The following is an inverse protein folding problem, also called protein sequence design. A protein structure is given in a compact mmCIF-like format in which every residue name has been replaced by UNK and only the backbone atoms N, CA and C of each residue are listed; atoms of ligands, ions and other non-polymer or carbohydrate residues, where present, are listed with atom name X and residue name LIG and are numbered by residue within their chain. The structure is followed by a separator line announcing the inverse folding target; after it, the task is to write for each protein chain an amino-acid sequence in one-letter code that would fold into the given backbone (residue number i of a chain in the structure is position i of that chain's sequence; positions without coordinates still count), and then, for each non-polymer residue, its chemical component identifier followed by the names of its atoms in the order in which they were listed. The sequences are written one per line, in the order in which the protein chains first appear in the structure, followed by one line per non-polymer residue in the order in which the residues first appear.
data_IF_700467125333
#
_entry.id   IF_700467125333
#
_cell.length_a   1.000
_cell.length_b   1.000
_cell.length_c   1.000
_cell.angle_alpha   90.00
_cell.angle_beta   90.00
_cell.angle_gamma   90.00
#
_symmetry.space_group_name_H-M   'P 1'
#
loop_
_entity.id
_entity.type
_entity.pdbx_description
1 polymer ?
#
# COMPACT_ATOMS: atom_id res chain seq x y z
N UNK A 1 42.65 4.86 47.86
CA UNK A 1 42.05 6.48 47.53
C UNK A 1 41.30 5.91 46.18
N UNK A 2 41.22 4.58 45.66
CA UNK A 2 40.81 4.03 44.29
C UNK A 2 39.35 3.23 44.64
N UNK A 3 38.73 3.03 45.70
CA UNK A 3 37.88 2.16 45.94
C UNK A 3 36.26 3.49 45.75
N UNK A 4 36.42 4.86 46.32
CA UNK A 4 35.36 5.45 47.12
C UNK A 4 35.09 5.87 45.93
N UNK A 5 35.77 6.65 45.17
CA UNK A 5 35.37 6.92 43.32
C UNK A 5 34.17 6.05 42.67
N UNK A 6 35.12 5.02 42.62
CA UNK A 6 33.88 3.91 41.60
C UNK A 6 32.68 3.19 42.07
N UNK A 7 32.05 3.54 43.28
CA UNK A 7 31.12 3.48 44.09
C UNK A 7 29.78 4.36 43.78
N UNK A 8 30.95 6.05 44.16
CA UNK A 8 30.04 6.80 43.83
C UNK A 8 29.75 7.07 41.91
N UNK A 9 30.49 6.54 41.25
CA UNK A 9 29.94 6.66 39.63
C UNK A 9 29.28 5.67 38.96
N UNK A 10 29.45 4.02 39.79
CA UNK A 10 28.05 3.38 39.93
C UNK A 10 26.69 3.52 40.29
N UNK A 11 26.67 4.09 41.38
CA UNK A 11 25.26 4.95 42.24
C UNK A 11 25.11 5.84 41.00
N UNK A 12 25.54 6.96 40.79
CA UNK A 12 24.94 7.93 39.47
C UNK A 12 24.79 7.25 38.45
N UNK A 13 25.07 6.45 38.20
CA UNK A 13 24.82 6.08 36.56
C UNK A 13 23.42 4.75 36.91
N UNK A 14 23.40 3.73 37.94
CA UNK A 14 22.48 3.58 38.81
C UNK A 14 20.92 4.16 38.71
N UNK A 15 21.35 5.56 39.67
CA UNK A 15 19.95 6.79 39.89
C UNK A 15 19.74 7.08 38.07
N UNK A 16 20.76 6.81 36.90
CA UNK A 16 20.62 7.38 35.92
C UNK A 16 19.36 6.25 35.30
N UNK A 17 20.02 5.28 35.34
CA UNK A 17 19.20 4.47 34.68
C UNK A 17 17.55 4.14 35.45
N UNK A 18 17.32 4.71 36.32
CA UNK A 18 15.92 4.88 37.47
C UNK A 18 15.15 5.92 37.37
N UNK A 19 16.03 6.95 36.91
CA UNK A 19 15.23 8.26 36.52
C UNK A 19 14.72 7.98 35.08
N UNK A 20 15.21 7.63 34.37
CA UNK A 20 14.97 8.22 32.88
C UNK A 20 13.60 7.98 32.91
N UNK A 21 13.05 6.68 33.49
CA UNK A 21 11.59 6.28 33.33
C UNK A 21 10.55 7.01 34.22
N UNK A 22 10.89 7.85 35.46
CA UNK A 22 9.93 7.87 36.73
C UNK A 22 9.62 9.04 37.09
N UNK A 23 9.84 10.48 35.74
CA UNK A 23 9.49 11.87 36.38
C UNK A 23 9.31 12.73 35.28
N UNK A 24 8.74 12.20 34.07
CA UNK A 24 8.00 13.16 32.83
C UNK A 24 6.32 12.81 32.79
N UNK A 25 5.77 11.73 33.22
CA UNK A 25 4.50 11.37 33.33
C UNK A 25 3.66 11.19 34.50
N UNK A 26 2.52 11.65 35.09
CA UNK A 26 1.89 10.87 36.20
C UNK A 26 1.69 9.40 35.82
N UNK A 27 1.46 8.63 36.91
CA UNK A 27 1.23 7.33 36.78
C UNK A 27 -0.14 7.66 36.03
N UNK A 28 -0.76 8.14 35.80
CA UNK A 28 -1.96 8.15 35.14
C UNK A 28 -1.68 8.00 33.69
N UNK A 29 -0.82 8.69 33.32
CA UNK A 29 -0.51 8.99 31.88
C UNK A 29 0.60 8.45 31.07
N UNK A 30 1.14 7.23 31.89
CA UNK A 30 1.80 6.39 31.02
C UNK A 30 0.89 5.60 30.20
N UNK A 31 1.92 4.93 28.83
CA UNK A 31 1.09 4.32 27.65
C UNK A 31 1.81 3.54 26.79
N UNK A 32 1.56 2.33 26.50
CA UNK A 32 2.73 1.53 26.28
C UNK A 32 2.98 1.81 25.03
N UNK A 33 2.43 2.86 24.07
CA UNK A 33 3.26 3.69 22.81
C UNK A 33 4.15 4.97 23.28
N UNK A 34 4.08 5.02 24.63
CA UNK A 34 4.71 6.59 25.44
C UNK A 34 6.60 5.82 25.10
N UNK A 35 7.40 5.47 24.97
CA UNK A 35 8.62 4.98 23.90
C UNK A 35 9.11 5.45 23.15
N UNK A 36 7.65 5.27 22.60
CA UNK A 36 8.04 4.88 20.76
C UNK A 36 7.77 6.91 20.30
N UNK A 37 6.75 7.61 21.01
CA UNK A 37 6.26 8.77 20.66
C UNK A 37 6.99 9.44 21.60
N UNK A 38 8.07 9.31 22.57
CA UNK A 38 9.19 10.29 23.41
C UNK A 38 10.42 10.23 22.49
N UNK A 39 10.41 9.34 21.64
CA UNK A 39 11.39 10.02 20.18
C UNK A 39 11.48 11.27 19.90
N UNK A 40 10.04 11.63 20.14
CA UNK A 40 9.92 12.91 19.27
C UNK A 40 11.20 14.02 20.17
N UNK A 41 11.22 14.11 21.19
CA UNK A 41 11.93 14.68 21.86
C UNK A 41 13.12 15.14 21.47
N UNK A 42 13.30 16.70 21.13
CA UNK A 42 14.36 17.53 20.47
C UNK A 42 13.94 17.58 19.22
N UNK A 43 13.42 16.94 18.40
CA UNK A 43 12.47 17.33 16.80
C UNK A 43 11.57 17.54 16.77
N UNK A 44 10.86 17.77 17.57
CA UNK A 44 9.68 19.04 17.45
C UNK A 44 9.48 20.22 16.73
N UNK A 45 10.14 20.79 16.16
CA UNK A 45 10.29 22.01 15.44
C UNK A 45 9.94 21.12 13.78
N UNK A 46 10.65 20.17 13.31
CA UNK A 46 10.60 19.28 12.67
C UNK A 46 9.39 18.52 12.67
N UNK A 47 9.12 17.69 13.37
CA UNK A 47 7.79 16.49 13.68
C UNK A 47 6.42 17.66 13.31
N UNK A 48 6.42 18.82 14.08
CA UNK A 48 5.31 19.58 13.69
C UNK A 48 5.34 20.13 12.67
N UNK A 49 6.00 20.19 11.68
CA UNK A 49 5.96 20.55 10.40
C UNK A 49 4.37 20.26 9.35
N UNK A 50 3.59 20.29 8.74
CA UNK A 50 2.71 20.17 8.16
C UNK A 50 3.74 19.47 7.07
N UNK A 51 4.54 19.71 6.39
CA UNK A 51 5.37 18.95 5.35
C UNK A 51 6.12 17.61 6.06
N UNK A 52 6.09 17.46 7.15
CA UNK A 52 7.17 16.17 7.54
C UNK A 52 6.39 14.92 7.12
N UNK A 53 4.55 15.22 7.33
CA UNK A 53 4.16 13.66 6.66
C UNK A 53 4.68 13.05 5.41
N UNK A 54 4.68 14.64 4.47
CA UNK A 54 4.77 14.09 2.68
C UNK A 54 6.38 13.40 2.88
N UNK A 55 7.20 14.43 3.32
CA UNK A 55 8.80 14.41 2.99
C UNK A 55 8.68 12.77 3.92
N UNK A 56 8.05 12.45 5.10
CA UNK A 56 8.23 10.83 5.54
C UNK A 56 7.93 10.19 4.28
N UNK A 57 6.68 10.01 4.16
CA UNK A 57 6.01 9.23 3.11
C UNK A 57 7.26 8.66 1.65
N UNK A 58 7.15 9.89 1.01
CA UNK A 58 8.14 10.45 -0.13
C UNK A 58 9.78 9.36 0.02
N UNK A 59 10.12 9.86 1.41
CA UNK A 59 11.27 9.17 1.18
C UNK A 59 11.24 7.83 1.91
N UNK A 60 10.21 6.98 2.87
CA UNK A 60 9.94 5.19 2.79
C UNK A 60 9.43 5.00 1.51
N UNK A 61 8.88 5.52 0.59
CA UNK A 61 8.51 5.01 -0.61
C UNK A 61 9.51 4.59 -1.23
N UNK A 62 10.58 5.86 -1.88
CA UNK A 62 11.84 5.53 -2.28
C UNK A 62 12.99 4.89 -1.45
N UNK A 63 13.32 4.23 -0.25
CA UNK A 63 13.91 3.86 0.41
C UNK A 63 13.13 2.34 -0.15
N UNK A 64 12.25 2.11 0.09
CA UNK A 64 11.12 0.48 0.61
C UNK A 64 11.28 -0.08 -1.02
N UNK A 65 10.78 0.84 -2.29
CA UNK A 65 11.22 0.50 -3.67
C UNK A 65 12.51 -0.10 -4.15
N UNK A 66 13.21 1.11 -3.78
CA UNK A 66 14.34 0.57 -3.71
C UNK A 66 15.04 -0.52 -3.63
N UNK A 67 14.76 -1.24 -2.24
CA UNK A 67 15.03 -2.50 -1.84
C UNK A 67 14.33 -3.63 -3.20
N UNK A 68 12.99 -3.64 -2.97
CA UNK A 68 12.65 -4.56 -4.33
C UNK A 68 13.04 -4.14 -5.94
N UNK A 69 13.89 -2.81 -5.84
CA UNK A 69 14.73 -2.61 -6.94
C UNK A 69 15.81 -3.47 -7.07
N UNK A 70 16.68 -3.45 -6.25
CA UNK A 70 17.52 -4.18 -5.82
C UNK A 70 17.82 -5.99 -6.01
N UNK A 71 16.60 -6.21 -5.65
CA UNK A 71 16.09 -7.23 -5.39
C UNK A 71 15.73 -8.26 -7.26
N UNK A 72 15.06 -7.20 -7.75
CA UNK A 72 14.55 -7.34 -9.12
C UNK A 72 16.14 -7.30 -10.14
N UNK A 73 16.92 -6.18 -9.84
CA UNK A 73 18.14 -5.81 -10.75
C UNK A 73 19.32 -7.15 -10.38
N UNK A 74 19.23 -7.34 -9.07
CA UNK A 74 20.49 -8.24 -8.92
C UNK A 74 20.27 -9.24 -8.37
N UNK A 75 19.18 -9.89 -7.62
CA UNK A 75 18.69 -11.33 -7.52
C UNK A 75 17.92 -12.16 -7.61
N UNK A 76 17.31 -11.35 -8.56
CA UNK A 76 15.84 -12.40 -9.16
C UNK A 76 16.04 -13.45 -9.63
N UNK A 77 17.45 -13.99 -10.32
CA UNK A 77 17.78 -14.85 -10.51
C UNK A 77 17.93 -16.40 -9.76
N UNK A 78 18.21 -15.46 -8.57
CA UNK A 78 18.80 -17.09 -7.39
C UNK A 78 17.54 -17.37 -7.58
N UNK A 79 17.58 -18.85 -7.20
CA UNK A 79 16.47 -19.75 -6.91
C UNK A 79 15.44 -19.81 -5.81
N UNK A 80 16.28 -18.81 -4.80
CA UNK A 80 15.68 -18.80 -3.21
C UNK A 80 14.25 -17.47 -3.60
N UNK A 81 15.19 -16.37 -4.07
CA UNK A 81 14.27 -15.31 -4.55
C UNK A 81 13.18 -15.42 -5.97
N UNK A 82 13.83 -16.71 -6.70
CA UNK A 82 12.79 -16.53 -8.07
C UNK A 82 11.71 -17.23 -7.70
N UNK A 83 11.45 -18.29 -6.73
CA UNK A 83 10.52 -18.98 -6.15
C UNK A 83 9.21 -18.16 -5.33
N UNK A 84 9.33 -17.44 -5.57
CA UNK A 84 8.57 -16.80 -5.01
C UNK A 84 7.90 -14.87 -5.92
N UNK A 85 8.77 -14.91 -6.95
CA UNK A 85 8.09 -14.54 -8.25
C UNK A 85 7.12 -14.83 -8.53
N UNK A 86 5.82 -14.29 -8.78
CA UNK A 86 4.59 -14.47 -9.20
C UNK A 86 4.58 -15.02 -10.55
N UNK A 87 5.41 -14.22 -11.60
CA UNK A 87 5.29 -14.48 -12.92
C UNK A 87 7.42 -14.58 -12.85
N UNK A 88 7.52 -15.75 -13.03
CA UNK A 88 8.88 -16.51 -13.05
C UNK A 88 9.71 -16.30 -14.22
N UNK A 89 8.86 -16.19 -15.26
CA UNK A 89 9.46 -16.00 -16.79
C UNK A 89 9.24 -14.95 -17.46
N UNK A 90 9.06 -13.80 -16.51
CA UNK A 90 8.99 -12.61 -17.22
C UNK A 90 9.70 -11.28 -15.87
N UNK A 91 10.66 -11.33 -16.32
CA UNK A 91 11.39 -10.06 -15.45
C UNK A 91 10.98 -8.61 -15.88
N UNK A 92 10.98 -8.01 -14.92
CA UNK A 92 11.16 -6.26 -15.05
C UNK A 92 12.02 -5.80 -15.89
N UNK A 93 11.82 -5.51 -16.88
CA UNK A 93 12.94 -4.34 -17.75
C UNK A 93 13.38 -3.55 -16.79
N UNK A 94 14.57 -3.64 -17.20
CA UNK A 94 15.61 -1.93 -16.67
C UNK A 94 14.88 -1.00 -17.17
N UNK A 95 14.66 -0.77 -18.34
CA UNK A 95 14.10 0.27 -19.01
C UNK A 95 12.51 0.42 -18.18
N UNK A 96 11.80 -0.80 -18.22
CA UNK A 96 10.45 -0.75 -17.86
C UNK A 96 10.71 0.18 -16.14
N UNK A 97 11.42 -0.17 -14.96
CA UNK A 97 12.04 0.32 -13.87
C UNK A 97 12.51 1.50 -13.92
N UNK A 98 13.05 2.12 -15.04
CA UNK A 98 13.86 3.49 -15.28
C UNK A 98 12.79 4.42 -15.90
N UNK A 99 12.19 3.68 -16.50
CA UNK A 99 10.64 4.40 -16.91
C UNK A 99 9.26 4.47 -16.16
N UNK A 100 9.38 4.02 -14.77
CA UNK A 100 8.22 3.87 -13.65
C UNK A 100 8.82 5.08 -12.63
N UNK A 101 10.46 4.95 -12.17
CA UNK A 101 11.32 5.39 -11.90
C UNK A 101 10.51 7.23 -11.73
N UNK A 102 11.04 7.70 -13.43
CA UNK A 102 11.13 8.62 -14.04
C UNK A 102 10.17 9.45 -13.83
N UNK A 103 9.03 8.49 -14.14
CA UNK A 103 7.48 9.25 -14.32
C UNK A 103 6.69 9.64 -12.38
N UNK A 104 7.28 8.82 -11.45
CA UNK A 104 7.20 8.50 -10.86
C UNK A 104 8.16 9.85 -9.60
N UNK A 105 9.32 10.11 -10.11
CA UNK A 105 9.86 11.32 -9.48
C UNK A 105 9.13 12.51 -10.50
N UNK A 106 9.01 12.39 -11.66
CA UNK A 106 8.14 13.87 -12.68
C UNK A 106 6.72 14.06 -11.38
N UNK A 107 6.15 13.06 -11.29
CA UNK A 107 4.29 13.29 -10.47
C UNK A 107 5.18 13.41 -9.54
N UNK A 108 6.11 14.01 -8.37
CA UNK A 108 6.62 14.16 -6.83
C UNK A 108 7.02 15.31 -6.97
N UNK A 109 7.66 15.59 -8.61
CA UNK A 109 8.05 17.07 -8.55
C UNK A 109 6.98 18.32 -9.06
N UNK A 110 6.26 17.74 -9.71
CA UNK A 110 5.31 18.69 -10.28
C UNK A 110 4.04 18.95 -9.65
N UNK A 111 3.63 17.56 -9.18
CA UNK A 111 2.77 17.67 -8.24
C UNK A 111 2.09 17.46 -6.72
N UNK A 112 3.33 16.02 -6.40
CA UNK A 112 3.24 16.11 -5.17
C UNK A 112 3.94 17.54 -3.78
N UNK A 113 4.87 17.74 -5.09
CA UNK A 113 6.02 18.96 -4.45
C UNK A 113 5.25 20.32 -4.08
N UNK A 114 3.99 20.55 -5.27
CA UNK A 114 3.25 22.12 -5.26
C UNK A 114 2.14 22.27 -4.03
N UNK A 115 1.80 20.95 -3.58
CA UNK A 115 0.63 20.30 -3.28
C UNK A 115 1.34 21.15 -1.28
N UNK A 116 2.50 20.23 -1.46
CA UNK A 116 3.37 19.99 -0.23
C UNK A 116 3.63 21.69 0.40
N UNK A 117 4.41 22.43 -0.67
CA UNK A 117 4.50 23.97 -0.44
C UNK A 117 3.38 24.38 -0.39
N UNK A 118 2.23 24.05 -0.65
CA UNK A 118 0.73 24.76 -0.40
C UNK A 118 0.47 24.56 1.03
N UNK A 119 0.63 22.87 1.42
CA UNK A 119 0.24 22.63 2.50
C UNK A 119 0.97 23.53 3.74
N UNK A 120 2.33 23.79 3.57
CA UNK A 120 3.82 24.72 4.22
C UNK A 120 2.97 26.01 4.33
N UNK A 121 2.44 26.51 3.46
CA UNK A 121 1.92 28.40 3.39
C UNK A 121 0.47 28.15 4.16
N UNK A 122 -0.33 27.39 3.92
CA UNK A 122 -1.33 27.72 4.41
C UNK A 122 -1.93 26.90 5.52
N UNK A 123 -1.31 25.65 6.07
CA UNK A 123 -1.42 24.55 7.36
C UNK A 123 -0.59 24.75 8.19
N UNK A 124 -1.36 25.31 9.81
CA UNK A 124 -0.50 25.28 10.96
C UNK A 124 0.15 24.47 11.28
N UNK A 125 1.00 24.45 11.88
CA UNK A 125 1.86 23.06 12.73
C UNK A 125 1.18 22.46 13.19
N UNK A 126 1.69 21.21 13.35
CA UNK A 126 0.82 20.05 14.16
C UNK A 126 1.05 20.29 15.92
N UNK A 127 -0.10 20.02 16.66
CA UNK A 127 0.13 20.11 18.00
C UNK A 127 0.60 18.94 18.33
N UNK A 128 1.61 18.64 18.70
CA UNK A 128 2.51 17.57 19.18
C UNK A 128 2.19 17.09 20.99
N UNK A 129 1.21 16.22 20.94
CA UNK A 129 0.48 16.02 22.83
C UNK A 129 1.29 15.45 23.37
N UNK A 130 2.10 15.85 24.47
CA UNK A 130 2.36 15.14 25.25
C UNK A 130 2.30 13.50 26.00
N UNK A 131 1.05 12.64 25.56
CA UNK A 131 0.41 11.90 26.09
C UNK A 131 0.74 11.21 24.60
N UNK A 132 1.21 9.86 24.19
CA UNK A 132 0.72 9.11 23.01
C UNK A 132 -0.80 8.47 23.48
N UNK A 133 -1.30 8.30 22.04
CA UNK A 133 -2.32 7.14 21.99
C UNK A 133 -2.64 6.14 22.72
N UNK A 134 -3.91 5.71 22.98
CA UNK A 134 -3.63 4.24 23.82
C UNK A 134 -3.91 3.50 22.86
N UNK A 135 -3.79 2.26 23.09
CA UNK A 135 -3.12 1.17 22.15
C UNK A 135 -4.77 0.82 21.36
N UNK A 136 -5.45 0.72 21.86
CA UNK A 136 -6.89 0.78 21.34
C UNK A 136 -7.51 1.94 20.55
N UNK A 137 -7.38 3.54 20.73
CA UNK A 137 -7.37 4.03 19.68
C UNK A 137 -6.54 4.25 18.41
N UNK A 138 -5.08 3.78 18.77
CA UNK A 138 -4.17 3.41 18.57
C UNK A 138 -5.15 2.47 17.01
N UNK A 139 -5.40 1.08 17.76
CA UNK A 139 -5.58 0.01 16.77
C UNK A 139 -7.19 0.29 15.44
N UNK A 140 -8.28 1.05 16.95
CA UNK A 140 -9.06 0.93 15.98
C UNK A 140 -9.22 1.83 14.95
N UNK A 141 -8.30 2.83 15.29
CA UNK A 141 -8.29 4.37 14.29
C UNK A 141 -7.84 3.25 12.86
N UNK A 142 -6.43 2.83 12.80
CA UNK A 142 -6.09 2.01 11.69
C UNK A 142 -6.63 1.25 11.12
N UNK A 143 -7.69 0.33 11.56
CA UNK A 143 -8.64 -0.55 10.77
C UNK A 143 -9.50 0.75 10.60
N UNK A 144 -10.21 1.31 11.10
CA UNK A 144 -11.20 2.04 10.22
C UNK A 144 -11.17 2.85 8.82
N UNK A 145 -9.62 3.68 9.40
CA UNK A 145 -9.31 3.97 8.49
C UNK A 145 -8.75 3.37 7.18
N UNK A 146 -8.08 2.13 7.51
CA UNK A 146 -7.98 0.94 6.49
C UNK A 146 -9.22 0.83 5.33
N UNK A 147 -10.25 0.25 6.37
CA UNK A 147 -11.56 0.01 5.67
C UNK A 147 -12.23 1.18 5.32
N UNK A 148 -12.06 2.53 5.80
CA UNK A 148 -12.70 3.67 4.75
C UNK A 148 -11.92 4.08 3.35
N UNK A 149 -10.57 3.98 3.91
CA UNK A 149 -9.86 3.67 2.15
C UNK A 149 -10.40 2.87 1.54
N UNK A 150 -10.12 1.90 1.65
CA UNK A 150 -11.01 0.33 1.05
C UNK A 150 -12.00 1.01 0.20
N UNK A 151 -13.58 1.49 0.96
CA UNK A 151 -14.25 1.47 0.19
C UNK A 151 -14.18 3.05 -0.50
N UNK A 152 -13.56 3.78 -0.32
CA UNK A 152 -13.42 4.72 -1.22
C UNK A 152 -12.26 4.54 -2.66
N UNK A 153 -11.44 3.93 -2.38
CA UNK A 153 -10.35 3.10 -3.47
C UNK A 153 -11.44 2.54 -4.54
N UNK A 154 -11.93 1.05 -3.27
CA UNK A 154 -12.49 0.16 -4.46
C UNK A 154 -13.80 0.94 -5.64
N UNK A 155 -14.57 1.84 -4.68
CA UNK A 155 -15.74 2.97 -5.53
C UNK A 155 -15.09 3.23 -6.56
N UNK A 156 -13.97 4.26 -6.60
CA UNK A 156 -13.47 5.02 -7.44
C UNK A 156 -12.79 4.26 -8.55
N UNK A 157 -12.44 2.99 -8.18
CA UNK A 157 -10.96 2.18 -8.50
C UNK A 157 -12.55 1.57 -9.74
N UNK A 158 -13.13 0.90 -9.22
CA UNK A 158 -14.38 -0.02 -10.15
C UNK A 158 -14.75 1.06 -11.37
N UNK A 159 -14.96 2.32 -10.83
CA UNK A 159 -15.47 3.16 -11.55
C UNK A 159 -14.49 3.57 -13.09
N UNK A 160 -13.28 3.60 -12.16
CA UNK A 160 -12.22 4.02 -13.52
C UNK A 160 -12.30 2.71 -14.71
N UNK A 161 -12.24 1.85 -14.22
CA UNK A 161 -12.57 0.40 -15.18
C UNK A 161 -13.60 0.31 -15.75
N UNK A 162 -14.45 0.47 -15.59
CA UNK A 162 -16.06 0.17 -16.14
C UNK A 162 -16.41 1.27 -17.06
N UNK A 163 -15.72 2.76 -16.29
CA UNK A 163 -16.32 3.82 -17.61
C UNK A 163 -15.09 4.33 -18.20
N UNK A 164 -15.37 3.79 -19.90
CA UNK A 164 -13.96 3.66 -20.75
C UNK A 164 -13.52 4.95 -21.08
N UNK A 165 -13.82 6.20 -20.52
CA UNK A 165 -13.37 7.01 -20.87
C UNK A 165 -12.41 7.76 -19.86
N UNK A 166 -12.59 7.13 -18.42
CA UNK A 166 -11.64 7.29 -17.20
C UNK A 166 -10.66 6.65 -17.30
N UNK A 167 -11.12 4.87 -17.89
CA UNK A 167 -9.77 4.13 -18.31
C UNK A 167 -8.94 4.54 -19.12
N UNK A 168 -9.34 4.74 -19.80
CA UNK A 168 -8.46 5.47 -21.17
C UNK A 168 -7.49 6.37 -21.06
N UNK A 169 -8.44 7.02 -20.24
CA UNK A 169 -6.96 8.61 -20.19
C UNK A 169 -6.57 8.49 -18.85
N UNK A 170 -6.69 7.81 -17.91
CA UNK A 170 -6.14 7.92 -16.24
C UNK A 170 -5.55 6.22 -15.99
N UNK A 171 -6.34 5.50 -16.05
CA UNK A 171 -6.32 4.68 -15.40
C UNK A 171 -5.14 3.62 -16.93
N UNK A 172 -5.40 3.68 -17.44
CA UNK A 172 -4.70 3.07 -18.66
C UNK A 172 -3.54 2.91 -18.27
N UNK A 173 -3.00 4.49 -17.92
CA UNK A 173 -1.39 4.62 -17.75
C UNK A 173 -0.93 3.57 -16.51
N UNK A 174 -1.06 3.73 -15.50
CA UNK A 174 -1.49 2.49 -14.53
C UNK A 174 -0.78 1.03 -14.59
N UNK A 175 -1.72 1.00 -15.73
CA UNK A 175 -1.98 -0.70 -16.07
C UNK A 175 -1.30 -1.50 -17.38
N UNK A 176 -0.32 0.12 -18.13
CA UNK A 176 0.83 -0.26 -18.87
C UNK A 176 1.36 -1.28 -18.23
N UNK A 177 2.10 -1.65 -17.15
CA UNK A 177 2.61 -2.98 -16.38
C UNK A 177 1.93 -3.92 -16.67
N UNK A 178 1.61 -5.16 -17.12
CA UNK A 178 1.27 -6.33 -17.22
C UNK A 178 2.25 -7.50 -15.84
N UNK A 179 2.94 -7.06 -16.34
CA UNK A 179 4.23 -7.22 -14.78
C UNK A 179 4.79 -6.45 -13.84
N UNK A 180 4.24 -6.44 -12.83
CA UNK A 180 3.95 -5.58 -11.56
C UNK A 180 5.84 -5.79 -11.20
N UNK A 181 6.27 -4.23 -10.38
CA UNK A 181 6.75 -3.78 -10.29
C UNK A 181 6.83 -2.70 -8.78
N UNK A 182 7.50 -2.82 -7.84
CA UNK A 182 7.03 -1.68 -6.81
C UNK A 182 7.24 0.05 -6.88
N UNK A 183 7.57 -0.06 -8.15
CA UNK A 183 7.54 1.76 -8.21
C UNK A 183 6.14 1.94 -9.22
N UNK A 184 5.52 0.98 -9.95
CA UNK A 184 4.42 0.56 -10.31
C UNK A 184 3.23 1.49 -9.45
N UNK A 185 3.55 0.84 -7.87
CA UNK A 185 2.63 1.94 -7.03
C UNK A 185 2.40 3.49 -7.18
N UNK A 186 3.44 4.23 -7.51
CA UNK A 186 2.71 5.63 -7.83
C UNK A 186 3.15 5.86 -9.60
N UNK A 187 3.39 4.31 -10.12
CA UNK A 187 3.32 5.27 -11.71
C UNK A 187 1.63 5.12 -12.60
N UNK A 188 1.16 6.35 -11.89
CA UNK A 188 -0.01 6.87 -12.38
C UNK A 188 -0.48 8.49 -13.09
N UNK A 189 -1.54 8.18 -13.36
CA UNK A 189 -1.93 9.41 -14.00
C UNK A 189 -1.85 10.71 -12.95
N UNK A 190 -1.89 12.20 -12.99
CA UNK A 190 -1.73 12.86 -12.23
C UNK A 190 -3.28 12.91 -10.91
N UNK A 191 -4.26 12.86 -11.78
CA UNK A 191 -5.22 12.31 -11.10
C UNK A 191 -5.48 11.82 -10.30
N UNK A 192 -5.08 10.53 -10.85
CA UNK A 192 -5.15 9.67 -9.93
C UNK A 192 -4.24 9.27 -8.63
N UNK A 193 -2.91 9.87 -8.86
CA UNK A 193 -1.77 10.01 -7.54
C UNK A 193 -3.14 11.32 -6.65
N UNK A 194 -3.42 12.06 -7.16
CA UNK A 194 -4.14 13.67 -6.22
C UNK A 194 -5.38 12.52 -6.07
N UNK A 195 -6.36 11.89 -6.39
CA UNK A 195 -7.34 11.16 -5.99
C UNK A 195 -6.72 9.75 -4.44
N UNK A 196 -5.76 9.38 -4.99
CA UNK A 196 -5.41 8.41 -4.09
C UNK A 196 -4.69 9.10 -2.88
N UNK A 197 -4.10 10.26 -2.69
CA UNK A 197 -3.56 11.01 -2.32
C UNK A 197 -4.45 11.45 -1.23
N UNK A 198 -5.33 12.10 -1.36
CA UNK A 198 -7.02 12.58 -1.06
C UNK A 198 -7.29 11.73 0.30
N UNK A 199 -7.86 10.21 -0.41
CA UNK A 199 -8.57 9.17 -0.12
C UNK A 199 -7.60 8.51 1.14
N UNK A 200 -5.97 8.58 0.91
CA UNK A 200 -5.44 8.02 1.96
C UNK A 200 -4.98 9.08 3.05
N UNK A 201 -5.02 10.07 2.75
CA UNK A 201 -5.08 11.56 4.07
C UNK A 201 -6.73 11.42 4.59
N UNK A 202 -7.36 11.90 4.09
CA UNK A 202 -8.69 11.80 4.45
C UNK A 202 -10.02 10.63 5.17
N UNK A 203 -8.65 9.27 4.78
CA UNK A 203 -9.47 8.38 5.97
C UNK A 203 -9.06 7.68 6.65
N UNK A 204 -7.78 8.35 7.23
CA UNK A 204 -7.56 8.83 9.02
C UNK A 204 -7.94 9.74 9.37
N UNK A 205 -8.30 11.10 8.53
CA UNK A 205 -8.15 12.20 9.41
C UNK A 205 -9.73 12.64 10.11
N UNK A 206 -10.07 12.03 9.46
CA UNK A 206 -12.02 11.79 10.07
C UNK A 206 -12.28 11.58 11.78
N UNK A 207 -11.03 10.95 11.99
CA UNK A 207 -11.16 10.19 13.48
C UNK A 207 -10.62 10.74 14.28
N UNK A 208 -10.22 12.63 14.06
CA UNK A 208 -9.09 13.42 14.35
C UNK A 208 -8.03 12.40 15.02
N UNK A 209 -7.49 11.67 14.52
CA UNK A 209 -6.07 10.65 15.05
C UNK A 209 -4.81 11.22 15.63
N UNK A 210 -4.01 11.20 16.62
CA UNK A 210 -3.29 11.62 17.39
C UNK A 210 -2.21 11.83 16.34
N UNK A 211 -0.96 12.23 15.85
CA UNK A 211 0.03 12.18 15.08
C UNK A 211 0.53 11.22 14.64
N UNK A 212 0.88 10.13 16.20
CA UNK A 212 1.45 8.94 15.83
C UNK A 212 0.59 8.01 14.81
N UNK A 213 -0.47 7.76 15.11
CA UNK A 213 -2.02 6.89 14.52
C UNK A 213 -1.96 7.51 12.95
N UNK A 214 -1.80 8.84 12.89
CA UNK A 214 -1.58 9.42 11.91
C UNK A 214 -0.43 9.07 10.54
N UNK A 215 0.69 9.33 11.26
CA UNK A 215 1.96 8.90 10.71
C UNK A 215 2.32 7.11 10.35
N UNK A 216 2.05 6.83 11.10
CA UNK A 216 1.85 5.19 11.55
C UNK A 216 1.00 4.64 10.21
N UNK A 217 -0.39 4.72 10.47
CA UNK A 217 -1.32 4.79 8.91
C UNK A 217 -0.90 4.97 7.98
N UNK A 218 0.21 6.39 7.13
CA UNK A 218 0.58 6.65 6.48
C UNK A 218 1.55 5.41 5.81
N UNK A 219 2.41 5.89 6.58
CA UNK A 219 3.38 4.31 6.30
C UNK A 219 2.99 3.04 5.97
N UNK A 220 2.23 2.54 7.13
CA UNK A 220 1.57 1.17 6.52
C UNK A 220 0.52 1.08 5.66
N UNK A 221 0.02 1.96 5.48
CA UNK A 221 -1.00 1.95 3.70
C UNK A 221 0.44 1.63 2.75
N UNK A 222 0.72 2.84 2.73
CA UNK A 222 2.16 2.12 1.98
C UNK A 222 2.82 1.16 1.24
N UNK A 223 3.08 0.52 2.52
CA UNK A 223 3.39 -0.81 2.87
C UNK A 223 2.89 -1.40 2.19
N UNK A 224 1.24 -1.33 2.18
CA UNK A 224 0.60 -2.91 1.65
C UNK A 224 0.60 -2.47 0.25
N UNK A 225 0.54 -1.07 -0.19
CA UNK A 225 0.38 -0.70 -1.61
C UNK A 225 1.76 -1.22 -2.42
N UNK A 226 2.92 -0.90 -1.44
CA UNK A 226 4.28 -1.23 -2.03
C UNK A 226 4.32 -2.78 -2.55
N UNK A 227 3.97 -3.67 -1.38
CA UNK A 227 3.53 -4.86 -1.69
C UNK A 227 2.92 -5.44 -2.74
N UNK A 228 2.03 -5.00 -2.99
CA UNK A 228 0.89 -5.52 -3.84
C UNK A 228 1.53 -5.14 -5.27
N UNK A 229 2.22 -4.13 -5.34
CA UNK A 229 2.66 -4.21 -6.69
C UNK A 229 4.40 -4.46 -7.20
N UNK A 230 5.16 -5.32 -5.91
CA UNK A 230 5.96 -5.87 -6.02
C UNK A 230 6.82 -7.01 -6.99
N UNK A 231 5.28 -7.57 -7.11
CA UNK A 231 5.65 -8.25 -8.05
C UNK A 231 6.03 -10.01 -7.12
N UNK A 232 5.85 -10.25 -6.08
CA UNK A 232 6.50 -11.09 -5.18
C UNK A 232 5.26 -11.65 -4.52
N UNK A 233 5.52 -12.81 -4.24
CA UNK A 233 4.46 -13.53 -3.01
C UNK A 233 5.13 -14.25 -1.76
N UNK A 234 5.77 -12.99 -0.95
CA UNK A 234 6.65 -13.57 0.26
C UNK A 234 5.97 -14.24 1.11
N UNK A 235 6.31 -15.01 2.35
CA UNK A 235 5.20 -15.47 3.10
C UNK A 235 5.32 -14.71 4.61
N UNK A 236 5.72 -13.83 4.59
CA UNK A 236 5.63 -12.88 5.56
C UNK A 236 5.07 -11.19 4.97
N UNK A 237 4.26 -11.32 4.00
CA UNK A 237 3.78 -10.53 3.55
C UNK A 237 2.16 -10.23 4.35
N UNK A 238 1.36 -9.25 4.19
CA UNK A 238 0.44 -9.50 5.23
C UNK A 238 -0.61 -9.87 4.70
N UNK A 239 -0.82 -9.99 3.26
CA UNK A 239 -1.87 -11.29 2.81
C UNK A 239 -1.69 -12.79 3.23
N UNK A 240 -0.31 -12.90 2.86
CA UNK A 240 -0.05 -14.31 3.13
C UNK A 240 -0.34 -15.03 4.96
N UNK A 241 -0.15 -13.62 5.87
CA UNK A 241 -0.39 -13.80 7.44
C UNK A 241 -2.43 -13.62 7.00
N UNK A 242 -2.83 -12.62 7.11
CA UNK A 242 -4.35 -12.62 6.78
C UNK A 242 -5.13 -12.72 5.63
N UNK A 243 -5.80 -14.09 5.45
CA UNK A 243 -6.41 -14.27 4.22
C UNK A 243 -7.49 -13.14 3.46
N UNK A 244 -7.42 -12.34 4.38
CA UNK A 244 -8.57 -11.27 4.29
C UNK A 244 -8.10 -10.32 3.04
N UNK A 245 -6.90 -10.36 3.63
CA UNK A 245 -6.28 -9.30 2.40
C UNK A 245 -5.53 -9.90 0.95
N UNK A 246 -5.85 -9.10 -0.05
CA UNK A 246 -5.51 -9.70 -1.37
C UNK A 246 -4.04 -9.56 -1.71
N UNK A 247 -3.46 -8.38 -1.82
CA UNK A 247 -1.82 -8.64 -1.75
C UNK A 247 -1.72 -8.45 -3.21
N UNK A 248 -0.32 -9.21 -3.40
CA UNK A 248 0.50 -8.84 -4.34
C UNK A 248 0.00 -9.86 -5.45
N UNK A 249 -0.57 -10.89 -4.88
CA UNK A 249 -1.05 -12.29 -6.03
C UNK A 249 -2.65 -11.87 -6.57
N UNK A 250 -3.25 -10.87 -5.81
CA UNK A 250 -4.85 -10.51 -6.22
C UNK A 250 -4.33 -9.57 -7.04
N UNK A 251 -3.76 -8.46 -6.96
CA UNK A 251 -3.25 -7.32 -7.50
C UNK A 251 -2.57 -7.91 -8.70
N UNK A 252 -1.47 -8.59 -9.14
CA UNK A 252 -0.78 -8.87 -10.18
C UNK A 252 -2.18 -9.77 -11.27
N UNK A 253 -2.76 -10.35 -10.45
CA UNK A 253 -4.00 -10.86 -11.42
C UNK A 253 -4.96 -9.60 -11.88
N UNK A 254 -5.25 -8.80 -11.42
CA UNK A 254 -5.84 -7.34 -11.67
C UNK A 254 -5.02 -6.50 -12.77
N UNK A 255 -3.68 -6.52 -12.90
CA UNK A 255 -3.18 -5.84 -13.98
C UNK A 255 -3.19 -6.43 -14.69
N UNK A 256 -3.19 -8.55 -15.39
CA UNK A 256 -3.53 -9.17 -15.97
C UNK A 256 -5.29 -9.34 -16.77
N UNK A 257 -6.11 -8.88 -15.77
CA UNK A 257 -7.35 -9.37 -15.72
C UNK A 257 -7.79 -7.78 -15.57
N UNK A 258 -8.02 -6.65 -16.12
CA UNK A 258 -8.30 -5.59 -15.33
C UNK A 258 -9.49 -5.28 -15.01
N UNK A 259 -10.66 -6.09 -15.45
CA UNK A 259 -12.13 -6.09 -14.68
C UNK A 259 -12.41 -7.39 -13.98
N UNK A 260 -11.70 -7.37 -12.80
CA UNK A 260 -11.33 -8.09 -11.92
C UNK A 260 -10.57 -7.62 -10.61
N UNK A 261 -10.65 -7.95 -9.08
CA UNK A 261 -9.67 -7.61 -8.00
C UNK A 261 -9.84 -5.99 -7.64
N UNK A 262 -10.66 -5.17 -7.41
CA UNK A 262 -10.60 -3.93 -7.77
C UNK A 262 -10.51 -3.39 -6.32
N UNK A 263 -10.53 -4.25 -5.56
CA UNK A 263 -10.47 -3.81 -4.39
C UNK A 263 -8.62 -3.63 -3.84
N UNK A 264 -8.30 -2.59 -2.88
CA UNK A 264 -6.89 -2.75 -2.91
C UNK A 264 -6.45 -3.26 -1.89
N UNK A 265 -6.80 -3.30 -0.19
CA UNK A 265 -6.46 -4.46 0.83
C UNK A 265 -7.10 -5.42 1.01
N UNK A 266 -8.78 -5.15 1.27
CA UNK A 266 -9.27 -6.26 1.81
C UNK A 266 -9.93 -7.11 0.57
N UNK A 267 -9.83 -7.74 0.64
CA UNK A 267 -11.28 -8.49 -0.16
C UNK A 267 -12.46 -8.91 -0.31
N UNK A 268 -13.21 -8.28 0.75
CA UNK A 268 -14.24 -8.41 0.84
C UNK A 268 -15.67 -7.62 -0.02
N UNK A 269 -15.12 -6.07 -0.44
CA UNK A 269 -15.50 -5.41 -1.35
C UNK A 269 -16.02 -6.74 -3.13
N UNK A 270 -14.75 -7.27 -3.34
CA UNK A 270 -14.87 -8.31 -4.54
C UNK A 270 -15.39 -9.01 -4.51
N UNK A 271 -15.54 -10.04 -3.03
CA UNK A 271 -16.61 -10.87 -2.58
C UNK A 271 -17.80 -10.41 -3.08
N UNK A 272 -18.63 -8.89 -2.70
CA UNK A 272 -19.79 -8.67 -2.77
C UNK A 272 -20.57 -8.30 -4.18
N UNK A 273 -19.14 -7.57 -4.82
CA UNK A 273 -19.30 -7.66 -5.84
C UNK A 273 -19.37 -8.49 -7.37
N UNK A 274 -18.76 -9.79 -6.67
CA UNK A 274 -18.25 -10.70 -7.54
C UNK A 274 -17.21 -10.44 -8.59
N UNK A 275 -16.05 -9.71 -7.86
CA UNK A 275 -15.40 -9.19 -8.84
C UNK A 275 -13.83 -9.90 -8.59
N UNK A 276 -13.92 -11.03 -7.50
CA UNK A 276 -12.84 -12.02 -6.95
C UNK A 276 -12.84 -12.41 -7.95
N UNK A 277 -11.40 -12.37 -8.75
CA UNK A 277 -10.65 -13.25 -9.52
C UNK A 277 -9.42 -14.16 -8.16
N UNK A 278 -9.13 -15.43 -8.45
CA UNK A 278 -7.46 -16.23 -7.67
C UNK A 278 -6.46 -15.48 -8.49
N UNK A 279 -5.57 -15.77 -7.95
CA UNK A 279 -4.22 -15.23 -8.79
C UNK A 279 -3.60 -16.38 -9.00
N UNK A 280 -2.63 -15.80 -9.49
CA UNK A 280 -1.46 -16.97 -9.87
C UNK A 280 -0.33 -16.26 -8.53
N UNK A 281 0.41 -17.61 -7.93
CA UNK A 281 0.97 -17.90 -7.23
C UNK A 281 2.82 -17.64 -7.15
N UNK A 282 3.32 -17.58 -6.48
CA UNK A 282 4.85 -17.93 -6.52
C UNK A 282 5.44 -18.60 -7.09
N UNK A 283 6.49 -18.15 -7.81
CA UNK A 283 6.94 -19.40 -8.68
C UNK A 283 5.93 -20.09 -10.30
N UNK A 284 5.03 -19.32 -10.40
CA UNK A 284 4.00 -19.48 -11.25
C UNK A 284 2.69 -20.39 -11.15
N UNK A 285 2.89 -20.58 -9.96
CA UNK A 285 2.02 -21.84 -9.18
C UNK A 285 0.25 -21.54 -9.88
N UNK A 286 -0.32 -22.36 -10.38
CA UNK A 286 -1.84 -22.28 -10.81
C UNK A 286 -2.58 -23.17 -9.37
N UNK A 287 -3.41 -22.55 -8.61
CA UNK A 287 -4.28 -23.51 -7.04
C UNK A 287 -5.24 -23.96 -8.35
N UNK A 288 -6.03 -25.06 -7.29
CA UNK A 288 -6.92 -25.60 -8.11
C UNK A 288 -8.19 -24.28 -8.07
N UNK A 289 -8.65 -23.33 -7.20
CA UNK A 289 -9.14 -22.43 -7.36
C UNK A 289 -9.10 -21.21 -8.79
N UNK A 290 -8.18 -21.25 -8.89
CA UNK A 290 -7.73 -20.77 -10.18
C UNK A 290 -7.89 -21.85 -11.67
N UNK A 291 -7.38 -23.10 -11.60
CA UNK A 291 -7.80 -23.16 -12.21
C UNK A 291 -9.20 -23.64 -12.75
N UNK A 292 -9.85 -24.11 -11.99
CA UNK A 292 -11.42 -24.05 -11.57
C UNK A 292 -12.02 -22.54 -12.31
N UNK A 293 -11.67 -21.36 -11.76
CA UNK A 293 -11.99 -20.35 -12.47
C UNK A 293 -11.96 -20.24 -13.70
N UNK A 294 -10.69 -20.68 -14.62
CA UNK A 294 -9.94 -20.46 -16.07
C UNK A 294 -10.97 -21.36 -16.54
N UNK A 295 -11.64 -22.70 -16.06
CA UNK A 295 -12.46 -23.41 -16.41
C UNK A 295 -13.85 -23.22 -16.76
N UNK A 296 -14.03 -22.23 -15.89
CA UNK A 296 -15.86 -21.58 -15.58
C UNK A 296 -15.87 -21.02 -17.01
N UNK A 297 -14.74 -20.01 -16.67
CA UNK A 297 -14.61 -19.07 -17.62
C UNK A 297 -14.90 -19.23 -19.26
N UNK A 298 -14.37 -20.18 -19.40
CA UNK A 298 -14.13 -21.01 -21.09
C UNK A 298 -15.11 -21.59 -21.29
N UNK A 299 -15.93 -22.18 -20.76
CA UNK A 299 -17.39 -22.95 -20.62
C UNK A 299 -18.58 -21.49 -20.95
N UNK A 300 -18.46 -20.37 -20.15
CA UNK A 300 -19.05 -19.26 -20.41
C UNK A 300 -18.74 -18.67 -21.88
N UNK A 301 -17.69 -18.40 -21.63
CA UNK A 301 -17.49 -18.08 -23.41
C UNK A 301 -17.63 -19.13 -24.38
N UNK A 302 -17.73 -20.09 -24.42
CA UNK A 302 -18.20 -21.38 -25.05
C UNK A 302 -19.53 -21.15 -25.45
N UNK A 303 -20.18 -21.28 -24.32
CA UNK A 303 -21.56 -20.83 -24.36
C UNK A 303 -22.06 -19.62 -25.07
N UNK A 304 -21.60 -18.52 -24.58
CA UNK A 304 -21.80 -17.16 -25.21
C UNK A 304 -21.66 -17.09 -26.44
N UNK A 305 -20.66 -18.26 -27.36
CA UNK A 305 -20.20 -18.14 -28.93
C UNK A 305 -21.51 -18.81 -29.53
N UNK A 306 -21.68 -19.76 -28.65
CA UNK A 306 -22.81 -21.19 -29.09
C UNK A 306 -24.48 -20.13 -29.12
N UNK A 307 -24.81 -19.31 -28.13
CA UNK A 307 -25.72 -18.43 -28.23
C UNK A 307 -25.80 -17.26 -29.59
N UNK A 308 -24.55 -16.80 -29.60
CA UNK A 308 -24.40 -16.42 -30.59
C UNK A 308 -24.81 -16.96 -32.36
N UNK A 309 -23.75 -18.01 -32.26
CA UNK A 309 -24.15 -18.40 -33.41
C UNK A 309 -25.34 -19.22 -33.60
N UNK A 310 -26.55 -19.53 -32.63
CA UNK A 310 -27.81 -20.03 -32.47
C UNK A 310 -28.25 -19.08 -33.53
N UNK A 311 -28.37 -17.73 -32.68
CA UNK A 311 -29.12 -16.43 -32.89
C UNK A 311 -29.00 -15.76 -34.53
N UNK A 312 -27.70 -16.28 -35.05
CA UNK A 312 -27.49 -16.05 -36.68
C UNK A 312 -28.40 -17.19 -36.99
N UNK A 313 -28.07 -18.14 -37.02
CA UNK A 313 -28.64 -19.31 -37.63
C UNK A 313 -30.10 -19.50 -37.69
N UNK A 314 -30.78 -18.89 -36.33
CA UNK A 314 -32.40 -18.98 -36.07
C UNK A 314 -32.85 -17.67 -37.17
N UNK A 315 -32.20 -16.82 -37.18
CA UNK A 315 -32.14 -15.38 -37.84
C UNK A 315 -32.64 -15.54 -39.66
N UNK A 316 -31.27 -16.30 -40.16
CA UNK A 316 -30.70 -16.60 -41.67
C UNK A 316 -32.18 -18.01 -41.98
N UNK A 317 -32.94 -18.51 -40.70
CA UNK A 317 -34.19 -19.35 -41.46
C UNK A 317 -35.59 -18.57 -41.62
N UNK A 318 -34.79 -17.28 -41.07
CA UNK A 318 -36.39 -16.74 -40.88
C UNK A 318 -37.05 -15.70 -42.22
N UNK A 319 -35.43 -15.22 -42.91
CA UNK A 319 -35.40 -14.04 -43.87
C UNK A 319 -35.03 -14.62 -45.15
N UNK A 320 -34.91 -15.95 -45.51
CA UNK A 320 -34.97 -17.07 -46.73
C UNK A 320 -36.18 -17.64 -46.80
#
# INVERSE_FOLDING_TARGET
MAGETRNLYLSSVEQKTDSFNSSFYSDKDWRILQPIWDLRFGYENVLSSPVFPPILCTLFYVIYCSIYTIIDLYFVNFKIIKRYKIQPDRAPNAKGIERAVLLTLWNNMVWTLPITMAQWAFTPNEVLPKVAPTLFEFIWQHFAALAMFDFFYFTWHSIHHKVRFLYKHCHAVHHEYYVCNSWVTQYLHPWELICVGFFTYSSVMIFNPHPMTKWSYLLFSEIISIDEHSGYDFPFMLSNIFKIMGGAVKHDMHHMRPLTNYAPFYLYWDWIFGTNCPGVRAGGYRDQAMLEYERKRKERISNMKGKQKHKFSWWYKYIN
#
